data_IF_965066491712
#
_entry.id   IF_965066491712
#
_cell.length_a   1.000
_cell.length_b   1.000
_cell.length_c   1.000
_cell.angle_alpha   90.00
_cell.angle_beta   90.00
_cell.angle_gamma   90.00
#
_symmetry.space_group_name_H-M   'P 1'
#
loop_
_entity.id
_entity.type
_entity.pdbx_description
1 polymer ?
#
# COMPACT_ATOMS: atom_id res chain seq x y z
N UNK A 1 22.43 3.72 -2.94
CA UNK A 1 21.99 2.56 -3.30
C UNK A 1 20.42 2.91 -3.27
N UNK A 2 19.67 3.09 -4.60
CA UNK A 2 18.59 3.40 -4.43
C UNK A 2 17.81 2.03 -3.98
N UNK A 3 16.65 2.33 -3.03
CA UNK A 3 16.17 1.55 -2.12
C UNK A 3 14.79 0.88 -3.24
N UNK A 4 14.37 -0.10 -2.38
CA UNK A 4 13.60 -1.19 -3.62
C UNK A 4 12.22 -0.30 -3.41
N UNK A 5 11.69 0.53 -2.41
CA UNK A 5 10.49 1.29 -3.33
C UNK A 5 10.73 2.05 -3.92
N UNK A 6 11.61 2.76 -3.83
CA UNK A 6 11.93 3.47 -4.93
C UNK A 6 11.88 3.12 -7.11
N UNK A 7 12.48 1.78 -6.76
CA UNK A 7 12.28 1.37 -7.80
C UNK A 7 11.16 0.67 -8.26
N UNK A 8 10.27 0.07 -7.41
CA UNK A 8 8.94 0.16 -7.24
C UNK A 8 8.00 1.34 -7.80
N UNK A 9 8.19 2.35 -7.25
CA UNK A 9 7.19 3.80 -7.84
C UNK A 9 7.94 3.89 -9.15
N UNK A 10 8.87 3.71 -9.61
CA UNK A 10 9.41 3.94 -10.99
C UNK A 10 8.52 2.88 -11.74
N UNK A 11 8.52 1.95 -11.59
CA UNK A 11 7.65 0.74 -12.32
C UNK A 11 5.97 1.10 -11.99
N UNK A 12 5.47 1.06 -11.12
CA UNK A 12 4.20 1.51 -11.07
C UNK A 12 3.61 2.71 -11.42
N UNK A 13 4.34 4.12 -11.98
CA UNK A 13 4.11 4.57 -12.79
C UNK A 13 4.47 4.80 -14.34
N UNK A 14 5.52 4.00 -14.71
CA UNK A 14 5.48 3.74 -16.05
C UNK A 14 4.69 2.76 -15.85
N UNK A 15 3.82 2.05 -15.57
CA UNK A 15 2.72 0.93 -16.06
C UNK A 15 1.24 1.81 -16.17
N UNK A 16 1.23 2.39 -14.97
CA UNK A 16 0.13 3.61 -14.97
C UNK A 16 -0.03 4.40 -15.94
N UNK A 17 0.84 4.62 -16.43
CA UNK A 17 0.70 5.92 -17.58
C UNK A 17 1.12 5.67 -18.69
N UNK A 18 0.42 3.77 -18.82
CA UNK A 18 0.39 3.10 -20.30
C UNK A 18 -1.12 3.53 -20.80
N UNK A 19 -1.77 3.67 -19.87
CA UNK A 19 -3.78 3.79 -19.89
C UNK A 19 -3.97 5.32 -19.46
N UNK A 20 -4.89 5.66 -19.97
CA UNK A 20 -5.69 6.59 -19.17
C UNK A 20 -7.10 7.29 -18.92
N UNK A 21 -7.68 5.72 -18.29
CA UNK A 21 -8.52 5.28 -17.52
C UNK A 21 -8.55 5.07 -16.38
N UNK A 22 -9.43 5.54 -15.58
CA UNK A 22 -9.80 4.94 -14.18
C UNK A 22 -9.96 3.59 -13.97
N UNK A 23 -10.98 2.95 -15.06
CA UNK A 23 -11.33 1.59 -15.37
C UNK A 23 -10.31 0.45 -15.96
N UNK A 24 -9.37 1.01 -16.50
CA UNK A 24 -7.75 0.92 -16.91
C UNK A 24 -6.78 0.84 -15.61
N UNK A 25 -7.06 1.98 -14.87
CA UNK A 25 -6.10 1.84 -13.78
C UNK A 25 -6.68 0.84 -12.73
N UNK A 26 -7.80 0.66 -12.27
CA UNK A 26 -8.22 -0.22 -11.19
C UNK A 26 -7.98 -1.86 -11.75
N UNK A 27 -8.38 -1.63 -13.02
CA UNK A 27 -8.29 -3.26 -13.04
C UNK A 27 -6.36 -3.81 -13.56
N UNK A 28 -5.85 -3.08 -13.39
CA UNK A 28 -4.86 -2.80 -13.48
C UNK A 28 -3.79 -3.27 -12.16
N UNK A 29 -4.14 -2.38 -11.03
CA UNK A 29 -4.24 -2.42 -9.82
C UNK A 29 -5.04 -4.34 -9.38
N UNK A 30 -6.09 -4.55 -9.77
CA UNK A 30 -6.66 -5.94 -9.09
C UNK A 30 -5.36 -6.97 -10.02
N UNK A 31 -5.45 -6.66 -10.95
CA UNK A 31 -4.53 -7.99 -11.96
C UNK A 31 -3.22 -7.80 -11.50
N UNK A 32 -2.52 -6.72 -10.66
CA UNK A 32 -1.38 -7.01 -10.47
C UNK A 32 -1.64 -7.50 -8.91
N UNK A 33 -2.20 -7.41 -7.87
CA UNK A 33 -2.71 -8.10 -6.87
C UNK A 33 -3.28 -9.62 -6.80
N UNK A 34 -3.49 -9.97 -7.88
CA UNK A 34 -3.95 -11.44 -8.44
C UNK A 34 -2.34 -12.35 -8.45
N UNK A 35 -1.90 -11.56 -9.93
CA UNK A 35 -0.34 -12.21 -9.80
C UNK A 35 0.65 -12.20 -8.29
N UNK A 36 0.60 -11.16 -7.54
CA UNK A 36 1.45 -11.14 -6.53
C UNK A 36 0.62 -12.10 -5.34
N UNK A 37 -0.30 -12.46 -5.38
CA UNK A 37 -0.84 -13.21 -4.48
C UNK A 37 -1.34 -14.71 -4.67
N UNK A 38 -1.10 -15.04 -6.11
CA UNK A 38 -0.59 -16.03 -7.07
C UNK A 38 0.87 -16.67 -6.78
N UNK A 39 1.46 -16.10 -6.69
CA UNK A 39 2.92 -16.27 -6.93
C UNK A 39 3.04 -16.42 -5.36
N UNK A 40 2.70 -15.81 -4.56
CA UNK A 40 3.05 -15.86 -2.86
C UNK A 40 2.11 -16.98 -2.45
N UNK A 41 1.04 -17.44 -2.79
CA UNK A 41 0.75 -18.77 -2.76
C UNK A 41 0.74 -20.27 -3.02
N UNK A 42 1.62 -20.12 -3.59
CA UNK A 42 2.93 -21.34 -4.17
C UNK A 42 4.00 -21.28 -3.60
N UNK A 43 4.55 -22.39 -3.06
CA UNK A 43 5.84 -22.24 -2.85
C UNK A 43 6.90 -23.25 -4.44
N UNK A 44 6.37 -23.28 -5.13
CA UNK A 44 6.68 -23.63 -6.43
C UNK A 44 6.98 -22.40 -7.39
N UNK A 45 6.15 -21.50 -7.26
CA UNK A 45 6.24 -19.97 -8.25
C UNK A 45 7.05 -19.68 -7.73
N UNK A 46 7.54 -19.19 -6.30
CA UNK A 46 8.17 -18.12 -5.26
C UNK A 46 9.58 -19.21 -5.54
N UNK A 47 9.66 -20.20 -5.70
CA UNK A 47 11.19 -21.22 -5.89
C UNK A 47 11.93 -20.71 -7.04
N UNK A 48 10.66 -20.87 -8.32
CA UNK A 48 11.34 -20.96 -9.48
C UNK A 48 11.05 -19.10 -10.26
N UNK A 49 10.05 -18.64 -9.80
CA UNK A 49 10.31 -16.75 -10.08
C UNK A 49 10.64 -16.01 -9.72
N UNK A 50 11.03 -16.21 -8.13
CA UNK A 50 11.69 -15.15 -7.66
C UNK A 50 13.07 -15.70 -7.08
N UNK A 51 13.66 -17.03 -6.75
CA UNK A 51 15.26 -17.21 -7.12
C UNK A 51 15.57 -17.17 -7.90
N UNK A 52 16.74 -16.59 -7.98
CA UNK A 52 17.74 -16.83 -9.61
C UNK A 52 17.95 -17.95 -9.89
N UNK A 53 17.60 -19.03 -9.38
CA UNK A 53 18.16 -20.61 -9.82
C UNK A 53 18.46 -20.88 -10.99
N UNK A 54 16.53 -20.58 -11.57
CA UNK A 54 16.16 -21.03 -13.08
C UNK A 54 16.89 -19.92 -13.81
N UNK A 55 17.09 -20.60 -15.36
CA UNK A 55 17.43 -19.37 -16.61
C UNK A 55 16.32 -18.71 -16.93
N UNK A 56 16.53 -17.57 -16.87
CA UNK A 56 15.16 -16.35 -17.29
C UNK A 56 14.57 -16.98 -18.39
N UNK A 57 15.04 -17.82 -19.48
CA UNK A 57 13.95 -18.13 -20.40
C UNK A 57 12.71 -19.05 -19.73
N UNK A 58 12.83 -19.91 -18.46
CA UNK A 58 12.17 -20.62 -18.47
C UNK A 58 11.22 -20.12 -17.54
N UNK A 59 12.19 -19.38 -16.58
CA UNK A 59 11.26 -18.18 -15.28
C UNK A 59 10.03 -17.34 -16.47
N UNK A 60 10.63 -16.82 -17.52
CA UNK A 60 9.51 -16.00 -18.25
C UNK A 60 8.72 -17.08 -19.28
N UNK A 61 8.83 -18.23 -19.31
CA UNK A 61 7.75 -19.44 -20.03
C UNK A 61 6.51 -19.55 -18.82
N UNK A 62 7.45 -19.81 -17.65
CA UNK A 62 5.84 -20.37 -16.68
C UNK A 62 5.69 -18.89 -16.17
N UNK A 63 6.37 -17.19 -15.94
CA UNK A 63 5.17 -16.39 -16.04
C UNK A 63 4.11 -16.18 -17.14
N UNK A 64 4.49 -16.28 -18.54
CA UNK A 64 3.78 -15.73 -19.39
C UNK A 64 2.19 -17.57 -19.07
N UNK A 65 2.61 -18.67 -19.25
CA UNK A 65 1.55 -19.38 -18.66
C UNK A 65 0.77 -18.73 -17.61
N UNK A 66 1.18 -18.53 -16.66
CA UNK A 66 0.37 -18.17 -15.36
C UNK A 66 0.05 -16.58 -15.65
N UNK A 67 0.42 -15.76 -16.65
CA UNK A 67 -0.03 -14.24 -17.28
C UNK A 67 -0.86 -14.84 -17.94
N UNK A 68 -1.32 -15.46 -18.92
CA UNK A 68 -2.49 -16.62 -20.20
C UNK A 68 -3.56 -16.96 -19.22
N UNK A 69 -3.44 -17.78 -17.52
CA UNK A 69 -4.11 -18.61 -17.05
C UNK A 69 -5.02 -17.48 -16.38
N UNK A 70 -4.57 -16.28 -15.54
CA UNK A 70 -4.93 -15.21 -15.30
C UNK A 70 -5.48 -14.34 -15.64
N UNK A 71 -5.63 -14.35 -17.46
CA UNK A 71 -6.11 -13.72 -17.90
C UNK A 71 -5.88 -11.87 -18.28
N UNK A 72 -4.25 -12.10 -18.09
CA UNK A 72 -3.25 -10.61 -17.60
C UNK A 72 -3.66 -10.14 -19.08
N UNK A 73 -3.61 -8.61 -18.85
CA UNK A 73 -3.30 -7.15 -19.63
C UNK A 73 -1.65 -7.34 -20.19
N UNK A 74 -1.93 -7.11 -21.42
CA UNK A 74 -0.18 -6.84 -22.15
C UNK A 74 0.56 -5.78 -21.39
N UNK A 75 -0.10 -5.24 -20.41
CA UNK A 75 0.98 -3.78 -20.64
C UNK A 75 1.81 -4.45 -18.76
N UNK A 76 0.58 -5.35 -18.17
CA UNK A 76 1.42 -6.23 -17.29
C UNK A 76 2.41 -7.46 -17.23
N UNK A 77 1.70 -7.63 -18.42
CA UNK A 77 2.71 -9.37 -19.08
C UNK A 77 4.06 -9.00 -19.21
N UNK A 78 3.83 -7.52 -20.10
CA UNK A 78 5.61 -7.21 -20.50
C UNK A 78 5.84 -6.29 -19.09
N UNK A 79 5.77 -5.78 -18.24
CA UNK A 79 6.13 -5.21 -17.32
C UNK A 79 6.74 -6.47 -16.62
N UNK A 80 6.02 -7.05 -16.40
CA UNK A 80 6.06 -8.69 -15.13
C UNK A 80 7.47 -9.25 -15.98
N UNK A 81 7.02 -9.52 -17.25
CA UNK A 81 8.91 -10.03 -17.95
C UNK A 81 9.98 -9.15 -17.92
N UNK A 82 9.57 -7.71 -17.74
CA UNK A 82 11.03 -6.86 -17.46
C UNK A 82 11.43 -7.17 -16.13
N UNK A 83 10.48 -7.05 -15.18
CA UNK A 83 10.96 -7.36 -13.84
C UNK A 83 11.83 -9.11 -13.62
N UNK A 84 11.02 -9.91 -14.45
CA UNK A 84 12.33 -11.26 -14.57
C UNK A 84 13.31 -10.73 -14.73
N UNK A 85 13.44 -10.01 -16.34
CA UNK A 85 14.98 -10.01 -16.83
C UNK A 85 15.69 -9.37 -16.05
N UNK A 86 15.31 -8.26 -15.15
CA UNK A 86 16.39 -7.82 -13.93
C UNK A 86 16.45 -8.35 -12.82
N UNK A 87 15.85 -9.26 -12.26
CA UNK A 87 15.76 -10.50 -11.18
C UNK A 87 15.17 -9.32 -10.29
N UNK A 88 13.65 -8.87 -10.21
CA UNK A 88 13.11 -7.65 -9.81
C UNK A 88 11.95 -8.62 -9.22
N UNK A 89 11.21 -9.33 -9.89
CA UNK A 89 9.94 -9.75 -9.32
C UNK A 89 9.48 -9.80 -8.12
N UNK A 90 10.52 -9.85 -6.95
CA UNK A 90 10.17 -9.75 -5.83
C UNK A 90 9.49 -8.20 -5.18
N UNK A 91 9.51 -7.31 -5.91
CA UNK A 91 9.19 -5.78 -5.51
C UNK A 91 7.50 -5.57 -6.33
N UNK A 92 7.37 -7.16 -6.68
CA UNK A 92 5.93 -6.68 -7.15
C UNK A 92 4.53 -6.58 -6.26
N UNK A 93 4.77 -6.71 -5.05
CA UNK A 93 3.78 -6.50 -3.77
C UNK A 93 4.17 -4.90 -3.28
N UNK A 94 5.50 -4.28 -3.89
CA UNK A 94 5.68 -2.93 -3.66
C UNK A 94 5.13 -2.23 -4.52
N UNK A 95 5.11 -2.80 -5.79
CA UNK A 95 4.76 -2.20 -7.48
C UNK A 95 3.40 -1.71 -6.89
N UNK A 96 2.31 -3.32 -6.35
CA UNK A 96 1.14 -2.81 -5.75
C UNK A 96 0.42 -1.64 -5.39
N UNK A 97 1.52 -1.68 -3.96
CA UNK A 97 0.90 -0.45 -3.00
C UNK A 97 1.06 0.58 -3.95
N UNK A 98 2.29 0.89 -4.92
CA UNK A 98 1.94 2.43 -4.96
C UNK A 98 1.31 1.91 -6.37
N UNK A 99 0.71 1.24 -6.79
CA UNK A 99 -0.49 1.56 -7.55
C UNK A 99 -1.41 1.90 -7.19
N UNK A 100 -1.91 1.12 -6.05
CA UNK A 100 -3.45 1.69 -5.24
C UNK A 100 -3.05 3.24 -4.99
N UNK A 101 -1.73 3.60 -4.50
CA UNK A 101 -1.91 4.95 -3.92
C UNK A 101 -2.32 5.96 -5.17
N UNK A 102 -1.93 5.28 -6.74
CA UNK A 102 -1.88 6.56 -7.97
C UNK A 102 -3.59 6.10 -7.84
N UNK A 103 -4.27 4.83 -7.96
CA UNK A 103 -5.52 4.79 -7.94
C UNK A 103 -6.15 5.76 -7.00
N UNK A 104 -5.99 5.46 -6.29
CA UNK A 104 -6.56 6.49 -4.88
C UNK A 104 -6.80 7.95 -4.81
N UNK A 105 -5.11 8.34 -5.50
CA UNK A 105 -4.89 9.98 -5.65
C UNK A 105 -6.03 10.30 -7.19
N UNK A 106 -5.95 9.33 -8.27
CA UNK A 106 -6.29 9.89 -9.48
C UNK A 106 -7.78 10.35 -8.73
N UNK A 107 -8.75 9.00 -8.01
CA UNK A 107 -9.58 8.83 -7.62
C UNK A 107 -9.81 9.94 -6.62
N UNK A 108 -9.17 11.00 -6.48
CA UNK A 108 -9.24 12.37 -5.20
C UNK A 108 -9.46 11.16 -3.48
N UNK A 109 -9.36 10.01 -3.83
CA UNK A 109 -8.94 9.25 -2.29
C UNK A 109 -7.80 10.00 -1.56
N UNK A 110 -7.67 10.29 -0.52
CA UNK A 110 -6.44 10.91 0.60
C UNK A 110 -6.72 9.12 1.15
N UNK A 111 -4.83 8.68 0.85
CA UNK A 111 -4.47 7.92 1.55
C UNK A 111 -4.14 8.46 2.91
N UNK A 112 -5.00 7.59 4.06
CA UNK A 112 -4.59 7.95 5.69
C UNK A 112 -3.97 6.76 6.07
N UNK A 113 -3.62 6.39 7.17
CA UNK A 113 -3.17 5.80 7.95
C UNK A 113 -3.28 5.72 8.98
N UNK A 114 -4.01 4.53 10.00
CA UNK A 114 -4.77 5.10 11.52
C UNK A 114 -4.17 3.92 11.84
N UNK A 115 -3.28 3.94 13.04
CA UNK A 115 -2.64 2.78 14.01
C UNK A 115 -3.29 3.35 15.31
N UNK A 116 -4.25 2.14 16.06
CA UNK A 116 -4.12 1.96 17.57
C UNK A 116 -3.63 0.86 17.97
N UNK A 117 -3.65 1.12 19.38
CA UNK A 117 -2.99 0.05 20.48
C UNK A 117 -3.83 -1.09 20.56
N UNK A 118 -5.01 -1.47 20.23
CA UNK A 118 -5.41 -2.82 19.97
C UNK A 118 -6.69 -2.52 18.31
N UNK A 119 -7.43 -3.81 18.20
CA UNK A 119 -7.71 -3.72 16.61
C UNK A 119 -9.04 -3.60 17.10
N UNK A 120 -9.50 -2.45 16.16
CA UNK A 120 -10.72 -1.75 16.17
C UNK A 120 -12.33 -2.00 15.72
N UNK A 121 -12.88 -2.11 16.28
CA UNK A 121 -14.58 -2.87 15.92
C UNK A 121 -15.22 -2.02 14.58
N UNK A 122 -15.86 -2.58 13.83
CA UNK A 122 -16.42 -1.81 12.71
C UNK A 122 -17.13 -0.70 12.82
N UNK A 123 -17.66 -0.30 14.02
CA UNK A 123 -18.30 0.87 14.08
C UNK A 123 -16.79 1.79 14.46
N UNK A 124 -16.11 1.84 15.41
CA UNK A 124 -14.95 2.92 15.81
C UNK A 124 -14.26 3.45 14.18
N UNK A 125 -14.00 1.67 13.79
CA UNK A 125 -14.12 2.40 12.09
C UNK A 125 -14.44 3.45 11.70
N UNK A 126 -15.91 2.98 11.65
CA UNK A 126 -16.75 3.96 10.35
C UNK A 126 -16.87 5.23 11.22
N UNK A 127 -16.37 5.53 12.27
CA UNK A 127 -16.09 6.53 13.01
C UNK A 127 -15.55 7.43 13.09
N UNK A 128 -14.09 7.00 12.91
CA UNK A 128 -12.50 7.54 12.76
C UNK A 128 -12.70 7.99 10.87
N UNK A 129 -13.19 6.97 10.05
CA UNK A 129 -13.50 7.04 8.58
C UNK A 129 -14.27 8.60 8.11
N UNK A 130 -15.97 8.75 9.12
CA UNK A 130 -16.46 10.21 8.81
C UNK A 130 -15.60 11.02 9.47
N UNK A 131 -14.92 11.14 10.69
CA UNK A 131 -14.22 11.85 11.58
C UNK A 131 -13.10 12.75 10.41
N UNK A 132 -12.61 11.93 10.10
CA UNK A 132 -11.10 12.01 9.01
C UNK A 132 -11.77 12.90 7.65
N UNK A 133 -13.05 12.50 6.82
CA UNK A 133 -13.36 12.72 5.75
C UNK A 133 -13.75 13.81 6.01
N UNK A 134 -14.35 14.68 7.15
CA UNK A 134 -15.02 15.90 7.54
C UNK A 134 -13.74 16.69 8.05
N UNK A 135 -12.61 16.01 8.42
CA UNK A 135 -11.74 16.98 8.37
C UNK A 135 -11.02 17.12 6.90
N UNK A 136 -10.77 16.63 6.22
CA UNK A 136 -10.41 16.67 5.17
C UNK A 136 -11.20 17.30 3.70
N UNK A 137 -12.05 17.34 3.81
CA UNK A 137 -13.28 17.32 3.14
C UNK A 137 -13.41 16.65 1.60
N UNK A 138 -12.64 15.37 1.61
CA UNK A 138 -12.55 14.59 0.93
C UNK A 138 -12.75 12.96 1.15
N UNK A 139 -13.15 11.98 0.62
CA UNK A 139 -13.22 10.17 0.69
C UNK A 139 -11.43 10.36 1.16
N UNK A 140 -11.63 9.33 2.31
CA UNK A 140 -10.48 8.54 2.72
C UNK A 140 -10.17 7.83 2.16
N UNK A 141 -9.01 7.15 1.76
CA UNK A 141 -8.62 5.56 2.38
C UNK A 141 -7.82 5.23 3.06
N UNK A 142 -8.74 4.36 4.06
CA UNK A 142 -8.18 4.53 5.44
C UNK A 142 -7.42 2.92 5.64
N UNK A 143 -6.30 2.93 5.73
CA UNK A 143 -5.34 1.52 6.68
C UNK A 143 -5.43 1.70 7.48
N UNK A 144 -5.85 0.39 8.19
CA UNK A 144 -5.77 0.27 9.85
C UNK A 144 -4.69 -0.61 10.42
N UNK A 145 -4.23 0.27 11.24
CA UNK A 145 -2.79 -1.49 11.52
C UNK A 145 -2.76 -1.31 13.04
N UNK A 146 -2.59 -1.89 14.09
CA UNK A 146 -2.79 -2.41 15.51
C UNK A 146 -1.18 -2.43 15.98
N UNK A 147 -0.72 -1.34 16.79
CA UNK A 147 0.48 -1.13 17.19
C UNK A 147 0.81 -1.61 18.78
N UNK A 148 0.84 -2.22 19.21
CA UNK A 148 1.17 -2.77 20.65
C UNK A 148 1.63 -2.04 21.55
N UNK A 149 2.73 -0.97 21.06
CA UNK A 149 3.63 -0.16 21.76
C UNK A 149 2.79 1.00 21.89
N UNK A 150 1.61 1.41 21.64
CA UNK A 150 0.82 2.56 21.80
C UNK A 150 -0.26 1.57 23.32
N UNK A 151 0.16 2.95 24.63
CA UNK A 151 -0.56 2.80 25.72
C UNK A 151 -1.65 2.91 25.47
N UNK A 152 -2.46 3.30 24.54
CA UNK A 152 -3.85 3.60 24.18
C UNK A 152 -3.99 5.09 23.18
N UNK A 153 -4.88 4.97 22.79
CA UNK A 153 -5.49 6.07 21.63
C UNK A 153 -5.41 5.58 20.11
N UNK A 154 -5.27 6.43 19.15
CA UNK A 154 -5.29 6.38 17.80
C UNK A 154 -4.34 7.53 17.59
N UNK A 155 -3.39 7.00 16.63
CA UNK A 155 -2.30 8.12 15.50
C UNK A 155 -3.10 7.85 14.40
N UNK A 156 -3.37 9.31 13.53
CA UNK A 156 -3.90 8.93 12.02
C UNK A 156 -2.88 9.65 11.42
N UNK A 157 -1.99 9.46 10.23
CA UNK A 157 -1.34 10.08 9.47
C UNK A 157 -2.54 10.01 8.30
N UNK A 158 -2.25 11.62 7.47
CA UNK A 158 -2.94 11.98 6.19
C UNK A 158 -2.09 12.77 5.20
N UNK A 159 -1.08 12.13 4.41
CA UNK A 159 0.17 12.82 3.93
C UNK A 159 0.51 13.33 4.33
N UNK A 160 1.02 14.52 4.62
CA UNK A 160 1.94 15.04 5.68
C UNK A 160 1.52 15.47 7.02
N UNK A 161 -0.10 15.33 7.09
CA UNK A 161 -0.80 15.65 8.03
C UNK A 161 -0.67 14.67 9.18
N UNK A 162 -0.03 14.52 10.53
CA UNK A 162 0.08 13.80 11.77
C UNK A 162 -1.04 14.37 12.84
N UNK A 163 -2.17 14.01 12.99
CA UNK A 163 -2.99 13.26 13.86
C UNK A 163 -2.69 12.68 15.12
N UNK A 164 -2.21 13.00 16.51
CA UNK A 164 -1.60 12.21 17.25
C UNK A 164 -3.17 12.56 18.39
N UNK A 165 -3.66 11.24 18.36
CA UNK A 165 -4.92 11.34 19.99
C UNK A 165 -4.26 10.42 20.92
N UNK A 166 -2.59 9.48 21.07
CA UNK A 166 -2.43 9.14 21.58
C UNK A 166 -2.61 9.25 23.13
N UNK A 167 -2.75 8.38 23.89
CA UNK A 167 -2.83 9.25 25.31
C UNK A 167 -1.46 9.52 26.33
N UNK A 168 -0.72 8.90 25.48
CA UNK A 168 0.41 9.50 25.77
C UNK A 168 0.56 11.17 25.27
N UNK A 169 0.22 11.47 24.26
CA UNK A 169 0.41 12.64 24.04
C UNK A 169 -0.72 13.13 25.03
N UNK A 170 -1.64 12.70 25.05
CA UNK A 170 -2.56 14.09 26.08
C UNK A 170 -1.76 14.18 27.11
N UNK A 171 -1.52 12.88 27.97
CA UNK A 171 -0.70 13.12 29.40
C UNK A 171 0.56 14.01 29.42
N UNK A 172 1.63 14.38 28.19
CA UNK A 172 1.90 15.16 27.99
C UNK A 172 1.81 16.40 27.75
N UNK A 173 0.70 16.90 27.26
CA UNK A 173 -0.21 18.03 27.04
C UNK A 173 -1.02 18.45 28.69
N UNK A 174 -1.20 17.25 29.10
CA UNK A 174 -1.91 17.62 30.75
C UNK A 174 -0.75 18.11 31.52
N UNK A 175 0.91 17.60 31.35
CA UNK A 175 1.63 17.52 32.52
C UNK A 175 2.34 18.95 32.19
N UNK A 176 1.84 19.89 30.79
CA UNK A 176 2.42 20.80 30.59
C UNK A 176 2.12 22.25 30.69
N UNK A 177 0.27 21.86 30.39
CA UNK A 177 -0.54 22.72 31.15
C UNK A 177 -0.26 22.88 32.69
N UNK A 178 -0.13 21.60 33.56
CA UNK A 178 -0.17 21.94 34.70
C UNK A 178 1.11 22.61 35.73
N UNK A 179 2.02 22.61 34.83
CA UNK A 179 3.72 22.92 35.22
C UNK A 179 3.68 24.43 34.74
N UNK A 180 2.40 24.89 33.42
CA UNK A 180 2.36 26.31 33.18
C UNK A 180 1.91 26.81 34.10
N UNK A 181 0.63 26.63 35.38
CA UNK A 181 0.06 27.54 36.19
C UNK A 181 -1.24 27.96 35.65
N UNK A 182 -2.19 28.43 36.58
CA UNK A 182 -3.43 29.08 35.79
C UNK A 182 -2.52 30.49 35.54
N UNK A 183 -2.80 30.89 34.73
CA UNK A 183 -2.51 32.51 34.45
C UNK A 183 -3.36 33.00 35.10
N UNK A 184 -2.89 33.83 36.20
CA UNK A 184 -3.84 34.76 37.24
C UNK A 184 -4.32 36.01 36.03
#
# INVERSE_FOLDING_TARGET
MIGAGEIARRYARAVFGLSESAAAHAKLLEETRTLSSEIAGSDELVRVLLAPLHPRAERKGVLRELATKLGLSAELRVTSEILVDENRLQILPAICDELQRLVDAEAGRIAARVVSARALDASAQQEIRAALARRVGSEVAIEFAVDPELIGGVVARIGDLLLDGSIRTQLQQLGETLKKGPVT
#
